data_IF_117390378757
#
_entry.id   IF_117390378757
#
_cell.length_a   1.000
_cell.length_b   1.000
_cell.length_c   1.000
_cell.angle_alpha   90.00
_cell.angle_beta   90.00
_cell.angle_gamma   90.00
#
_symmetry.space_group_name_H-M   'P 1'
#
loop_
_entity.id
_entity.type
_entity.pdbx_description
1 polymer ?
#
# COMPACT_ATOMS: atom_id res chain seq x y z
N UNK A 1 15.63 -7.70 -5.85
CA UNK A 1 14.47 -6.76 -6.23
C UNK A 1 14.83 -5.78 -4.17
N UNK A 2 14.98 -4.64 -4.83
CA UNK A 2 14.97 -3.87 -3.58
C UNK A 2 14.20 -3.30 -2.58
N UNK A 3 14.24 -3.04 -1.85
CA UNK A 3 12.98 -2.31 -0.77
C UNK A 3 13.00 -1.14 -0.72
N UNK A 4 12.14 -0.52 -0.51
CA UNK A 4 11.93 1.14 -0.29
C UNK A 4 11.36 1.40 1.11
N UNK A 5 11.33 2.24 1.50
CA UNK A 5 11.15 2.80 2.40
C UNK A 5 9.96 3.68 2.35
N UNK A 6 8.47 3.87 2.93
CA UNK A 6 8.14 5.27 2.85
C UNK A 6 7.19 5.55 4.60
N UNK A 7 7.00 6.42 4.75
CA UNK A 7 6.73 6.87 6.11
C UNK A 7 5.54 7.58 5.35
N UNK A 8 3.87 6.96 6.50
CA UNK A 8 2.88 7.46 6.06
C UNK A 8 2.35 8.21 7.55
N UNK A 9 1.77 9.26 7.40
CA UNK A 9 1.29 9.77 8.82
C UNK A 9 -0.53 9.24 8.37
N UNK A 10 -1.05 8.91 9.56
CA UNK A 10 -2.45 8.13 9.67
C UNK A 10 -2.86 8.73 10.75
N UNK A 11 -4.31 8.98 10.85
CA UNK A 11 -4.99 9.27 12.21
C UNK A 11 -5.24 8.06 13.20
N UNK A 12 -5.01 8.56 14.54
CA UNK A 12 -5.18 7.46 14.92
C UNK A 12 -6.04 6.35 15.27
N UNK A 13 -7.00 7.02 14.94
CA UNK A 13 -8.37 6.53 15.44
C UNK A 13 -8.29 5.27 14.07
N UNK A 14 -7.74 5.79 13.05
CA UNK A 14 -7.69 4.95 11.60
C UNK A 14 -6.40 3.74 11.96
N UNK A 15 -5.33 3.98 12.56
CA UNK A 15 -4.17 3.08 12.79
C UNK A 15 -4.72 2.49 13.96
N UNK A 16 -5.93 2.49 14.84
CA UNK A 16 -5.88 1.47 16.03
C UNK A 16 -6.42 0.98 15.62
N UNK A 17 -7.69 0.82 14.00
CA UNK A 17 -8.78 -0.04 13.45
C UNK A 17 -8.16 -0.70 12.68
N UNK A 18 -7.06 -0.49 11.74
CA UNK A 18 -6.65 -1.46 11.47
C UNK A 18 -5.75 -2.42 11.97
N UNK A 19 -4.91 -1.63 13.36
CA UNK A 19 -4.58 -2.68 14.22
C UNK A 19 -5.36 -3.64 14.50
N UNK A 20 -7.04 -3.62 15.00
CA UNK A 20 -7.96 -4.41 15.08
C UNK A 20 -8.15 -5.44 14.26
N UNK A 21 -7.94 -4.77 12.75
CA UNK A 21 -8.02 -6.01 12.09
C UNK A 21 -6.94 -7.04 11.54
N UNK A 22 -5.71 -6.26 11.84
CA UNK A 22 -4.47 -7.05 11.27
C UNK A 22 -4.56 -8.03 12.39
N UNK A 23 -4.85 -7.71 14.14
CA UNK A 23 -4.86 -8.98 15.47
C UNK A 23 -6.04 -10.10 14.65
N UNK A 24 -6.85 -9.62 14.63
CA UNK A 24 -8.21 -10.67 14.25
C UNK A 24 -7.25 -11.74 13.31
N UNK A 25 -6.97 -10.97 12.23
CA UNK A 25 -6.80 -11.98 10.89
C UNK A 25 -5.10 -12.42 11.55
N UNK A 26 -4.90 -12.53 12.15
CA UNK A 26 -3.77 -12.90 12.68
C UNK A 26 -2.36 -12.03 12.21
N UNK A 27 -2.42 -10.77 11.77
CA UNK A 27 -1.17 -10.10 11.22
C UNK A 27 -0.71 -9.39 12.00
N UNK A 28 0.62 -8.65 11.52
CA UNK A 28 1.06 -7.56 12.61
C UNK A 28 0.21 -6.38 11.92
N UNK A 29 0.53 -5.33 11.90
CA UNK A 29 0.38 -4.34 11.25
C UNK A 29 0.72 -3.95 10.01
N UNK A 30 2.40 -4.14 10.31
CA UNK A 30 2.98 -3.67 8.79
C UNK A 30 2.70 -4.83 7.82
N UNK A 31 2.69 -6.08 8.32
CA UNK A 31 1.49 -7.33 7.24
C UNK A 31 0.45 -6.82 6.48
N UNK A 32 -0.11 -6.38 7.61
CA UNK A 32 -1.76 -5.88 7.28
C UNK A 32 -1.77 -4.97 5.76
N UNK A 33 -0.94 -3.74 6.39
CA UNK A 33 -0.92 -2.89 5.13
C UNK A 33 -0.34 -3.15 4.14
N UNK A 34 0.50 -3.93 4.02
CA UNK A 34 1.21 -4.44 3.07
C UNK A 34 0.22 -5.68 2.19
N UNK A 35 -0.53 -6.62 3.02
CA UNK A 35 -1.63 -6.80 1.97
C UNK A 35 -2.63 -5.74 1.32
N UNK A 36 -2.73 -5.01 2.12
CA UNK A 36 -3.55 -3.94 1.23
C UNK A 36 -3.54 -3.24 0.17
N UNK A 37 -1.70 -2.87 0.58
CA UNK A 37 -1.19 -2.51 -0.75
C UNK A 37 -1.11 -3.39 -1.70
N UNK A 38 -1.13 -4.62 -1.73
CA UNK A 38 -0.94 -5.70 -3.02
C UNK A 38 -2.24 -6.00 -3.50
N UNK A 39 -3.19 -5.83 -2.64
CA UNK A 39 -4.77 -6.04 -2.86
C UNK A 39 -5.30 -4.91 -3.65
N UNK A 40 -4.30 -3.32 -3.39
CA UNK A 40 -5.06 -2.73 -4.20
C UNK A 40 -4.77 -2.04 -5.32
N UNK A 41 -2.89 -2.86 -5.34
CA UNK A 41 -2.18 -2.91 -6.92
C UNK A 41 -2.99 -3.94 -7.73
N UNK A 42 -3.57 -5.18 -7.35
CA UNK A 42 -4.14 -5.88 -8.12
C UNK A 42 -5.51 -5.73 -8.71
N UNK A 43 -6.44 -5.06 -7.88
CA UNK A 43 -7.32 -4.65 -8.41
C UNK A 43 -7.37 -3.58 -9.38
N UNK A 44 -6.14 -2.61 -9.53
CA UNK A 44 -6.12 -1.50 -10.51
C UNK A 44 -5.63 -2.38 -11.36
N UNK A 45 -4.44 -3.25 -11.29
CA UNK A 45 -4.57 -3.92 -12.57
C UNK A 45 -5.10 -5.18 -13.56
N UNK A 46 -5.94 -5.68 -12.71
CA UNK A 46 -7.22 -6.34 -13.63
C UNK A 46 -8.14 -5.14 -14.29
N UNK A 47 -8.11 -4.22 -13.55
CA UNK A 47 -9.30 -3.46 -14.01
C UNK A 47 -8.67 -2.51 -15.22
N UNK A 48 -7.33 -2.15 -15.72
CA UNK A 48 -6.52 -1.41 -16.45
C UNK A 48 -5.29 -1.92 -16.59
N UNK A 49 -4.83 -2.92 -16.63
CA UNK A 49 -3.56 -3.90 -16.82
C UNK A 49 -2.50 -3.33 -16.53
N UNK A 50 -1.43 -4.59 -16.40
CA UNK A 50 -0.88 -4.53 -15.48
C UNK A 50 0.49 -3.35 -15.34
N UNK A 51 0.94 -2.62 -14.43
CA UNK A 51 1.73 -1.73 -14.52
C UNK A 51 2.99 -2.08 -14.83
N UNK A 52 4.04 -1.80 -16.16
CA UNK A 52 5.05 -2.69 -16.05
C UNK A 52 5.95 -1.50 -16.25
N UNK A 53 7.17 -1.85 -16.21
CA UNK A 53 8.48 -0.61 -16.19
C UNK A 53 8.71 0.54 -16.37
N UNK A 54 7.77 1.10 -16.90
CA UNK A 54 8.22 2.84 -17.14
C UNK A 54 8.41 3.33 -15.77
N UNK A 55 8.11 2.95 -14.53
CA UNK A 55 7.76 3.60 -13.48
C UNK A 55 9.05 4.61 -13.38
N UNK A 56 9.34 5.77 -13.21
CA UNK A 56 9.88 6.79 -13.18
C UNK A 56 10.16 6.97 -11.58
N UNK A 57 10.92 6.47 -11.00
CA UNK A 57 11.39 6.76 -9.41
C UNK A 57 11.10 7.99 -8.93
N UNK A 58 11.54 8.74 -10.02
CA UNK A 58 11.35 10.14 -8.95
C UNK A 58 10.20 11.03 -9.13
N UNK A 59 8.90 9.95 -10.06
CA UNK A 59 8.00 10.30 -10.28
C UNK A 59 6.58 9.69 -9.14
N UNK A 60 7.59 8.88 -9.04
CA UNK A 60 6.50 7.82 -7.66
C UNK A 60 6.23 8.55 -5.94
N UNK A 61 6.97 10.03 -5.81
CA UNK A 61 7.15 10.42 -4.82
C UNK A 61 6.06 11.68 -5.06
N UNK A 62 5.53 11.66 -6.25
CA UNK A 62 4.25 12.72 -6.76
C UNK A 62 3.12 12.26 -6.59
N UNK A 63 2.05 12.92 -6.25
CA UNK A 63 0.77 12.51 -6.52
C UNK A 63 0.67 12.42 -7.42
N UNK A 64 0.30 12.60 -8.22
CA UNK A 64 -0.10 13.15 -9.23
C UNK A 64 -0.83 12.79 -9.88
N UNK A 65 -1.60 12.73 -10.00
CA UNK A 65 -2.40 12.52 -10.71
C UNK A 65 -3.52 12.32 -10.20
N UNK A 66 -3.81 12.83 -10.20
CA UNK A 66 -4.31 12.67 -10.31
C UNK A 66 -4.73 12.88 -10.26
#
# INVERSE_FOLDING_TARGET
MSIKSVSIRIEEEMLDKIAYIADYEGRSVNSQVLVLIRENIKAFEDANGVIEGSINPASNVKPTRK
#
